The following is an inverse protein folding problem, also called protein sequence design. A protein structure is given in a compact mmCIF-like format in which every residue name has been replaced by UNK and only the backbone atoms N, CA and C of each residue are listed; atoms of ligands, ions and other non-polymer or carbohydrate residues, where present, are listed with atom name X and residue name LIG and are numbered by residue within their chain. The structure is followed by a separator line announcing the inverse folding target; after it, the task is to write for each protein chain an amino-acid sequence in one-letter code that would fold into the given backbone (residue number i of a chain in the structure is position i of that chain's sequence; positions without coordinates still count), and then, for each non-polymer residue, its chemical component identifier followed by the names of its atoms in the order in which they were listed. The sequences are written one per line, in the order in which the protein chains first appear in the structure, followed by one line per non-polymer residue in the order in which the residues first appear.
data_IF_297226206174
#
_entry.id   IF_297226206174
#
_cell.length_a   1.000
_cell.length_b   1.000
_cell.length_c   1.000
_cell.angle_alpha   90.00
_cell.angle_beta   90.00
_cell.angle_gamma   90.00
#
_symmetry.space_group_name_H-M   'P 1'
#
loop_
_entity.id
_entity.type
_entity.pdbx_description
1 polymer ?
#
# COMPACT_ATOMS: atom_id res chain seq x y z
N UNK A 1 1.57 -28.08 -4.47
CA UNK A 1 1.09 -27.17 -4.74
C UNK A 1 1.37 -26.06 -3.55
N UNK A 2 2.27 -25.14 -3.89
CA UNK A 2 2.32 -23.88 -2.76
C UNK A 2 0.93 -23.41 -2.72
N UNK A 3 0.43 -22.42 -1.38
CA UNK A 3 -0.73 -21.51 -1.69
C UNK A 3 -0.59 -20.82 -2.49
N UNK A 4 -1.40 -19.97 -2.66
CA UNK A 4 -1.04 -18.30 -3.86
C UNK A 4 -0.91 -17.23 -2.83
N UNK A 5 0.39 -16.64 -3.47
CA UNK A 5 0.12 -15.56 -2.88
C UNK A 5 -0.45 -14.24 -3.48
N UNK A 6 -0.95 -13.49 -2.11
CA UNK A 6 -2.34 -12.17 -2.35
C UNK A 6 -1.35 -10.74 -2.32
N UNK A 7 -1.45 -10.05 -3.34
CA UNK A 7 -1.46 -8.90 -3.08
C UNK A 7 -2.81 -7.97 -3.37
N UNK A 8 -2.74 -7.04 -2.05
CA UNK A 8 -3.93 -5.64 -1.97
C UNK A 8 -3.59 -4.75 -1.58
N UNK A 9 -4.28 -3.63 -3.03
CA UNK A 9 -3.35 -2.32 -2.89
C UNK A 9 -4.71 -1.42 -2.29
N UNK A 10 -4.17 -0.86 -1.11
CA UNK A 10 -5.38 0.23 -0.10
C UNK A 10 -5.55 1.12 -1.18
N UNK A 11 -6.69 1.80 -1.46
CA UNK A 11 -7.17 3.05 -2.57
C UNK A 11 -8.27 3.27 -2.29
N UNK A 12 -8.14 4.78 -1.94
CA UNK A 12 -9.14 5.76 -1.95
C UNK A 12 -9.65 5.69 -3.20
N UNK A 13 -10.96 6.06 -3.55
CA UNK A 13 -11.68 6.58 -4.95
C UNK A 13 -11.22 8.13 -4.72
N UNK A 14 -10.38 8.41 -6.15
CA UNK A 14 -9.62 9.86 -6.75
C UNK A 14 -10.87 10.69 -6.64
N UNK A 15 -11.35 11.08 -5.45
CA UNK A 15 -12.24 12.41 -5.48
C UNK A 15 -11.50 13.69 -5.13
N UNK A 16 -11.82 15.15 -6.00
CA UNK A 16 -11.41 15.97 -5.42
C UNK A 16 -11.63 16.58 -4.06
N UNK A 17 -10.61 17.04 -3.59
CA UNK A 17 -11.17 17.06 -2.24
C UNK A 17 -10.92 16.25 -1.23
N UNK A 18 -10.92 14.96 -1.61
CA UNK A 18 -11.29 13.96 -0.72
C UNK A 18 -10.20 12.96 -0.37
N UNK A 19 -9.01 13.26 -1.37
CA UNK A 19 -7.73 12.51 -1.45
C UNK A 19 -6.52 13.80 -1.02
N UNK A 20 -5.52 13.73 -0.73
CA UNK A 20 -4.09 13.60 -0.10
C UNK A 20 -4.05 15.47 0.13
N UNK A 21 -5.12 15.57 1.32
CA UNK A 21 -5.31 16.78 1.74
C UNK A 21 -4.21 17.91 2.31
N UNK A 22 -3.56 17.30 2.81
CA UNK A 22 -2.35 18.08 3.29
C UNK A 22 -1.10 18.46 2.26
N UNK A 23 -1.52 17.55 0.52
CA UNK A 23 -0.66 17.84 -0.56
C UNK A 23 -1.29 19.25 -1.17
N UNK A 24 -2.82 18.94 -1.17
CA UNK A 24 -3.77 20.36 -2.00
C UNK A 24 -3.83 21.51 -1.06
N UNK A 25 -3.28 21.51 0.51
CA UNK A 25 -3.08 22.75 0.81
C UNK A 25 -1.99 23.76 0.41
N UNK A 26 -0.88 23.03 -0.43
CA UNK A 26 0.25 23.08 -0.79
C UNK A 26 0.14 23.91 -2.34
N UNK A 27 -0.80 22.53 -2.96
CA UNK A 27 -0.68 23.04 -4.22
C UNK A 27 -2.05 23.18 -4.83
N UNK A 28 -3.53 23.08 -4.38
CA UNK A 28 -4.37 23.44 -5.07
C UNK A 28 -5.76 21.65 -4.72
N UNK A 29 -6.18 21.85 -4.96
CA UNK A 29 -7.06 20.48 -4.81
C UNK A 29 -7.02 20.05 -5.98
N UNK A 30 -7.12 20.56 -7.12
CA UNK A 30 -7.04 19.69 -8.32
C UNK A 30 -5.37 19.41 -8.76
N UNK A 31 -4.68 19.99 -8.63
CA UNK A 31 -3.46 19.39 -9.18
C UNK A 31 -2.72 18.27 -7.98
N UNK A 32 -3.54 18.37 -6.37
CA UNK A 32 -3.50 17.23 -6.18
C UNK A 32 -4.29 16.01 -6.18
N UNK A 33 -5.12 16.18 -6.58
CA UNK A 33 -6.17 15.21 -7.30
C UNK A 33 -5.54 14.56 -8.34
N UNK A 34 -4.97 15.44 -9.63
CA UNK A 34 -4.31 14.81 -10.52
C UNK A 34 -3.52 13.95 -10.12
N UNK A 35 -2.26 14.64 -9.23
CA UNK A 35 -1.12 13.65 -9.30
C UNK A 35 -1.55 12.10 -8.20
N UNK A 36 -2.72 12.09 -7.21
CA UNK A 36 -3.29 10.86 -6.87
C UNK A 36 -3.27 10.10 -7.92
N UNK A 37 -4.80 10.84 -8.51
CA UNK A 37 -5.09 9.83 -9.82
C UNK A 37 -4.25 9.61 -10.52
N UNK A 38 -3.10 9.95 -10.97
CA UNK A 38 -1.66 9.65 -12.38
C UNK A 38 -1.22 8.75 -11.30
N UNK A 39 -0.46 9.34 -10.16
CA UNK A 39 -0.19 7.89 -8.91
C UNK A 39 -0.59 6.51 -8.61
N UNK A 40 -1.93 6.56 -8.68
CA UNK A 40 -2.38 5.28 -8.25
C UNK A 40 -2.69 4.79 -9.60
N UNK A 41 -2.98 5.23 -10.82
CA UNK A 41 -3.25 4.35 -11.81
C UNK A 41 -1.71 3.90 -12.33
N UNK A 42 -0.72 4.88 -11.94
CA UNK A 42 0.36 3.83 -12.74
C UNK A 42 0.84 2.94 -12.23
N UNK A 43 0.95 3.08 -10.40
CA UNK A 43 1.19 1.85 -9.18
C UNK A 43 0.62 0.54 -9.86
N UNK A 44 -1.14 0.37 -9.92
CA UNK A 44 -1.96 -0.39 -10.15
C UNK A 44 -1.58 -0.92 -11.45
N UNK A 45 -1.06 -0.64 -12.54
CA UNK A 45 -1.12 -0.59 -14.13
C UNK A 45 0.35 -1.46 -14.09
N UNK A 46 1.56 -0.77 -13.23
CA UNK A 46 2.78 -1.56 -12.98
C UNK A 46 2.77 -2.51 -12.17
N UNK A 47 1.92 -2.75 -11.23
CA UNK A 47 1.97 -3.83 -10.66
C UNK A 47 0.93 -5.24 -10.94
N UNK A 48 -0.30 -4.84 -12.17
CA UNK A 48 -0.82 -5.60 -13.13
C UNK A 48 0.07 -5.96 -13.91
N UNK A 49 1.23 -5.65 -14.66
CA UNK A 49 1.89 -6.15 -15.11
C UNK A 49 3.13 -7.18 -15.15
N UNK A 50 3.73 -7.10 -13.65
CA UNK A 50 4.30 -8.14 -13.01
C UNK A 50 3.53 -9.24 -11.92
N UNK A 51 4.79 -10.54 -12.10
CA UNK A 51 4.45 -10.97 -10.91
C UNK A 51 3.65 -12.42 -11.12
N UNK A 52 3.65 -13.25 -10.36
CA UNK A 52 2.36 -14.24 -9.92
C UNK A 52 1.11 -14.50 -8.81
N UNK A 53 1.31 -13.65 -8.82
CA UNK A 53 0.25 -13.29 -7.07
C UNK A 53 -1.09 -12.57 -7.45
N UNK A 54 -2.14 -13.24 -7.10
CA UNK A 54 -3.45 -13.11 -7.08
C UNK A 54 -3.55 -11.20 -6.63
N UNK A 55 -4.58 -10.84 -7.57
CA UNK A 55 -4.52 -9.03 -7.08
C UNK A 55 -5.90 -8.81 -6.48
N UNK A 56 -5.48 -7.87 -5.47
CA UNK A 56 -6.68 -7.54 -4.64
C UNK A 56 -6.94 -6.25 -4.93
N UNK A 57 -7.86 -5.26 -5.06
CA UNK A 57 -7.70 -3.84 -4.85
C UNK A 57 -9.13 -3.06 -4.10
N UNK A 58 -8.69 -3.51 -2.95
CA UNK A 58 -9.31 -2.95 -1.22
C UNK A 58 -9.61 -1.22 -1.58
N UNK A 59 -10.99 -0.96 -1.91
CA UNK A 59 -11.56 0.26 -2.10
C UNK A 59 -12.07 1.18 -1.02
N UNK A 60 -12.13 2.21 -0.65
CA UNK A 60 -12.90 2.92 -0.25
C UNK A 60 -13.00 4.23 -0.53
N UNK A 61 -14.63 4.97 -0.39
CA UNK A 61 -15.41 4.21 0.03
C UNK A 61 -15.97 2.82 -0.42
N UNK A 62 -17.07 1.87 0.10
CA UNK A 62 -17.49 0.50 -0.64
C UNK A 62 -18.09 1.26 -1.79
N UNK A 63 -18.69 2.37 -1.82
CA UNK A 63 -19.92 2.61 -2.71
C UNK A 63 -19.13 2.77 -4.31
N UNK A 64 -17.97 2.79 -4.06
CA UNK A 64 -16.54 2.76 -5.64
C UNK A 64 -16.85 2.17 -6.19
N UNK A 65 -17.33 0.71 -5.48
CA UNK A 65 -16.47 -1.08 -5.89
C UNK A 65 -16.89 -0.73 -7.34
N UNK A 66 -18.25 0.04 -7.90
CA UNK A 66 -18.57 -0.51 -9.28
C UNK A 66 -18.06 0.37 -10.22
N UNK A 67 -17.59 1.39 -9.92
CA UNK A 67 -16.80 3.00 -10.91
C UNK A 67 -15.88 2.12 -11.41
N UNK A 68 -16.09 1.18 -12.61
CA UNK A 68 -15.39 0.89 -13.57
C UNK A 68 -14.48 2.21 -14.73
N UNK A 69 -14.90 3.32 -14.60
CA UNK A 69 -13.65 4.03 -14.99
C UNK A 69 -12.53 4.71 -14.55
N UNK A 70 -12.71 4.33 -12.93
CA UNK A 70 -12.00 4.97 -11.67
C UNK A 70 -10.81 3.88 -11.55
N UNK A 71 -10.85 2.41 -11.99
CA UNK A 71 -10.02 1.24 -11.54
C UNK A 71 -9.36 0.74 -12.29
N UNK A 72 -8.14 0.48 -12.95
CA UNK A 72 -7.37 -0.18 -13.73
C UNK A 72 -8.07 -1.45 -13.92
N UNK A 73 -8.13 -2.14 -14.92
CA UNK A 73 -8.09 -3.84 -15.26
C UNK A 73 -7.04 -4.71 -14.46
N UNK A 74 -7.44 -5.67 -14.33
CA UNK A 74 -7.03 -6.94 -13.63
C UNK A 74 -6.71 -7.07 -12.16
N UNK A 75 -7.30 -6.27 -11.65
CA UNK A 75 -7.75 -6.18 -10.20
C UNK A 75 -8.76 -6.75 -9.59
N UNK A 76 -8.88 -7.65 -8.33
CA UNK A 76 -10.55 -8.04 -7.83
C UNK A 76 -10.89 -7.13 -6.71
N UNK A 77 -11.97 -6.40 -7.50
CA UNK A 77 -11.71 -5.39 -6.32
C UNK A 77 -12.83 -5.99 -4.89
N UNK A 78 -12.84 -5.54 -3.58
CA UNK A 78 -12.72 -5.63 -2.38
C UNK A 78 -13.54 -4.20 -1.91
N UNK A 79 -14.27 -4.25 -0.86
CA UNK A 79 -14.51 -3.09 -0.11
C UNK A 79 -13.73 -2.84 1.18
N UNK A 80 -13.22 -1.85 1.60
CA UNK A 80 -12.35 -1.92 3.20
C UNK A 80 -13.55 -2.07 3.84
N UNK A 81 -14.45 -1.47 4.09
CA UNK A 81 -15.91 -0.90 5.23
C UNK A 81 -15.41 0.18 5.66
N UNK A 82 -15.97 0.23 7.10
CA UNK A 82 -15.95 1.23 8.09
C UNK A 82 -14.82 0.72 9.00
N UNK A 83 -14.80 1.92 9.96
CA UNK A 83 -13.81 1.75 11.39
C UNK A 83 -12.25 2.43 10.94
N UNK A 84 -11.19 2.44 11.50
CA UNK A 84 -9.72 2.37 11.62
C UNK A 84 -9.10 1.80 10.71
N UNK A 85 -7.66 1.77 10.16
CA UNK A 85 -6.92 1.56 9.58
C UNK A 85 -6.80 0.22 9.80
N UNK A 86 -6.49 -0.23 11.23
CA UNK A 86 -6.20 -1.61 11.56
C UNK A 86 -7.56 -2.30 11.33
N UNK A 87 -8.69 -2.41 11.43
CA UNK A 87 -10.11 -3.11 11.27
C UNK A 87 -9.88 -2.88 9.98
N UNK A 88 -9.95 -2.18 8.85
CA UNK A 88 -9.68 -2.77 7.44
C UNK A 88 -9.06 -3.30 7.20
N UNK A 89 -7.90 -3.31 7.45
CA UNK A 89 -6.26 -4.34 7.19
C UNK A 89 -7.00 -6.19 7.51
N UNK A 90 -7.34 -5.60 8.59
CA UNK A 90 -7.78 -7.17 9.10
C UNK A 90 -9.45 -7.45 8.26
N UNK A 91 -10.11 -6.94 8.50
CA UNK A 91 -11.06 -7.09 7.39
C UNK A 91 -10.98 -7.89 5.84
N UNK A 92 -9.92 -7.08 5.56
CA UNK A 92 -9.54 -7.72 3.89
C UNK A 92 -8.83 -8.47 4.33
N UNK A 93 -7.72 -8.69 4.82
CA UNK A 93 -7.10 -9.90 5.65
C UNK A 93 -8.24 -11.57 5.85
N UNK A 94 -9.08 -11.26 6.05
CA UNK A 94 -9.78 -12.26 6.81
C UNK A 94 -10.65 -12.37 5.79
N UNK A 95 -11.06 -11.76 4.25
CA UNK A 95 -12.17 -12.32 3.33
C UNK A 95 -10.73 -12.63 2.25
N UNK A 96 -9.51 -12.93 2.30
CA UNK A 96 -8.40 -13.32 1.57
C UNK A 96 -8.53 -14.95 1.55
N UNK A 97 -8.12 -15.50 0.34
CA UNK A 97 -8.33 -17.18 0.17
C UNK A 97 -6.91 -17.46 1.38
N UNK A 98 -6.23 -18.77 1.89
CA UNK A 98 -5.16 -19.66 2.09
C UNK A 98 -3.90 -18.51 1.17
N UNK A 99 -3.25 -18.43 2.04
CA UNK A 99 -1.74 -17.80 0.98
C UNK A 99 -1.31 -16.61 1.92
N UNK A 100 0.08 -16.14 1.72
CA UNK A 100 0.62 -15.42 2.55
C UNK A 100 -0.34 -14.00 1.82
N UNK A 101 -0.13 -13.12 2.32
CA UNK A 101 -0.87 -11.40 1.73
C UNK A 101 -0.02 -10.56 2.42
N UNK A 102 -0.17 -10.03 1.22
CA UNK A 102 0.52 -8.24 1.30
C UNK A 102 -0.18 -7.26 1.21
N UNK A 103 -0.17 -6.15 1.96
CA UNK A 103 -1.03 -5.26 1.97
C UNK A 103 -0.25 -3.29 1.75
N UNK A 104 -0.54 -3.09 0.35
CA UNK A 104 0.53 -1.88 0.19
C UNK A 104 -0.48 -0.68 0.01
N UNK A 105 0.24 0.28 0.52
CA UNK A 105 -0.39 1.85 0.19
C UNK A 105 -0.19 1.65 -1.68
N UNK A 106 -0.86 3.28 -2.06
CA UNK A 106 -0.83 3.38 -3.50
C UNK A 106 -0.56 4.67 -4.14
N UNK A 107 -0.04 5.35 -3.05
CA UNK A 107 0.46 6.64 -3.03
C UNK A 107 1.94 6.37 -3.23
N UNK A 108 2.70 5.45 -3.23
CA UNK A 108 4.52 5.93 -3.38
C UNK A 108 4.68 5.55 -4.83
N UNK A 109 4.78 6.50 -5.17
CA UNK A 109 4.90 5.93 -6.87
C UNK A 109 6.35 5.18 -7.44
N UNK A 110 7.40 5.25 -6.66
CA UNK A 110 8.21 4.47 -6.90
C UNK A 110 8.23 2.61 -7.03
N UNK A 111 6.66 2.47 -6.48
CA UNK A 111 6.52 1.39 -6.33
C UNK A 111 6.48 0.69 -7.52
N UNK A 112 6.93 -1.12 -7.42
CA UNK A 112 6.87 -1.90 -8.88
C UNK A 112 7.17 -2.94 -8.47
N UNK A 113 7.33 -4.22 -9.43
CA UNK A 113 7.02 -5.34 -8.80
C UNK A 113 7.95 -6.22 -8.05
N UNK A 114 9.51 -5.48 -8.05
CA UNK A 114 10.38 -5.79 -7.39
C UNK A 114 10.54 -6.13 -6.10
N UNK A 115 9.62 -4.57 -5.60
CA UNK A 115 9.38 -4.54 -4.21
C UNK A 115 8.30 -5.57 -3.58
N UNK A 116 7.50 -6.06 -4.08
CA UNK A 116 6.21 -6.90 -3.80
C UNK A 116 6.72 -8.50 -3.94
N UNK A 117 7.63 -8.24 -5.06
CA UNK A 117 8.21 -10.13 -5.46
C UNK A 117 9.24 -10.26 -3.80
N UNK A 118 10.51 -9.14 -3.48
CA UNK A 118 11.23 -8.85 -2.80
C UNK A 118 9.95 -9.45 -1.07
N UNK A 119 8.92 -8.79 -1.19
CA UNK A 119 8.07 -8.67 0.33
C UNK A 119 8.02 -10.44 0.38
N UNK A 120 6.98 -10.88 -0.93
CA UNK A 120 6.92 -12.55 -1.07
C UNK A 120 7.79 -13.59 -0.47
N UNK A 121 9.14 -13.04 -0.69
CA UNK A 121 10.34 -13.89 -0.71
C UNK A 121 10.59 -13.97 0.35
N UNK A 122 10.69 -12.91 1.09
CA UNK A 122 10.84 -12.59 2.68
C UNK A 122 9.77 -13.54 3.37
N UNK A 123 8.74 -13.73 3.28
CA UNK A 123 7.71 -14.41 3.70
C UNK A 123 7.84 -15.78 3.65
N UNK A 124 8.73 -16.12 3.02
CA UNK A 124 9.49 -17.64 2.74
C UNK A 124 10.06 -17.63 3.69
N UNK A 125 10.90 -16.88 4.43
CA UNK A 125 11.62 -17.12 5.66
C UNK A 125 10.80 -16.57 7.02
N UNK A 126 10.48 -15.55 6.78
CA UNK A 126 9.87 -14.77 7.98
C UNK A 126 8.48 -15.31 8.62
N UNK A 127 7.63 -14.51 9.46
CA UNK A 127 6.51 -14.49 9.92
C UNK A 127 5.75 -13.08 8.96
N UNK A 128 6.42 -12.22 9.12
CA UNK A 128 5.91 -11.06 8.83
C UNK A 128 7.00 -10.05 8.07
N UNK A 129 6.14 -9.32 6.79
CA UNK A 129 7.24 -8.17 5.94
C UNK A 129 7.15 -6.99 6.28
N UNK A 130 7.81 -6.13 6.60
CA UNK A 130 7.12 -4.35 6.66
C UNK A 130 8.35 -3.79 5.76
N UNK A 131 7.76 -2.62 5.26
CA UNK A 131 8.31 -1.72 4.17
C UNK A 131 7.93 -0.37 4.99
N UNK A 132 8.89 0.31 5.41
CA UNK A 132 9.22 1.25 5.84
C UNK A 132 8.67 2.68 5.69
N UNK A 133 8.33 3.55 5.79
CA UNK A 133 7.81 4.97 4.62
C UNK A 133 8.93 5.97 5.81
N UNK A 134 9.67 7.02 5.25
CA UNK A 134 9.93 7.93 5.85
C UNK A 134 9.18 8.83 7.10
N UNK A 135 7.99 8.78 7.38
CA UNK A 135 6.89 9.47 8.18
C UNK A 135 7.05 8.34 9.68
N UNK A 136 7.48 7.77 9.88
CA UNK A 136 7.74 6.97 10.55
C UNK A 136 5.85 5.38 10.61
N UNK A 137 5.53 5.95 9.32
CA UNK A 137 4.64 4.86 8.86
C UNK A 137 5.27 3.64 8.45
N UNK A 138 3.97 2.68 7.42
CA UNK A 138 4.79 1.45 6.32
C UNK A 138 4.06 1.83 5.07
N UNK A 139 4.54 1.43 3.95
CA UNK A 139 4.31 1.58 2.57
C UNK A 139 3.41 -0.16 2.35
N UNK A 140 3.82 -1.00 3.18
CA UNK A 140 3.81 -2.24 3.15
C UNK A 140 3.91 -2.87 4.33
N UNK A 141 2.44 -4.05 4.31
CA UNK A 141 3.13 -5.00 5.66
C UNK A 141 2.22 -6.17 5.38
N UNK A 142 3.11 -7.73 4.89
CA UNK A 142 3.15 -8.86 4.77
C UNK A 142 2.99 -9.66 5.94
N UNK A 143 2.18 -10.81 5.70
CA UNK A 143 1.76 -11.81 6.63
C UNK A 143 1.62 -12.67 6.13
N UNK A 144 2.42 -14.16 6.87
CA UNK A 144 2.73 -15.60 5.95
C UNK A 144 1.43 -16.53 5.85
N UNK A 145 0.34 -15.79 7.17
CA UNK A 145 -0.90 -16.20 7.42
C UNK A 145 -0.91 -17.23 7.41
N UNK A 146 -0.47 -17.55 8.81
CA UNK A 146 -0.76 -18.84 9.29
C UNK A 146 -1.88 -18.44 10.54
N UNK A 147 -2.76 -19.93 11.07
CA UNK A 147 -3.42 -19.90 12.02
C UNK A 147 -3.36 -19.13 12.97
N UNK A 148 -2.03 -18.52 13.54
CA UNK A 148 -2.17 -18.00 14.91
C UNK A 148 -1.38 -16.66 14.67
N UNK A 149 -2.02 -15.86 13.30
CA UNK A 149 -1.65 -14.35 13.72
C UNK A 149 -2.46 -13.40 13.85
N UNK A 150 -3.51 -13.41 15.37
CA UNK A 150 -4.76 -13.14 15.30
C UNK A 150 -4.89 -11.55 16.04
N UNK A 151 -3.48 -11.04 15.28
CA UNK A 151 -3.67 -9.51 16.56
C UNK A 151 -2.51 -8.30 15.49
N UNK A 152 -2.13 -8.89 14.72
CA UNK A 152 -1.03 -7.13 13.89
C UNK A 152 -1.60 -6.22 13.81
N UNK A 153 -2.55 -6.36 14.13
CA UNK A 153 -3.11 -4.53 13.94
C UNK A 153 -3.69 -3.60 15.41
N UNK A 154 -3.97 -4.82 16.55
CA UNK A 154 -4.25 -4.12 17.49
C UNK A 154 -3.06 -2.79 17.94
N UNK A 155 -3.79 -2.10 18.57
CA UNK A 155 -3.05 -1.06 19.70
C UNK A 155 -2.64 -0.47 19.06
N UNK A 156 -2.33 -0.25 17.74
CA UNK A 156 -1.78 1.02 16.85
C UNK A 156 -2.29 2.34 16.22
N UNK A 157 -1.61 3.14 16.70
CA UNK A 157 -1.37 4.64 16.45
C UNK A 157 -1.48 4.95 14.78
N UNK A 158 -2.80 4.56 13.87
CA UNK A 158 -2.83 5.05 12.94
C UNK A 158 -2.57 6.14 12.37
N UNK A 159 -1.97 6.80 11.44
CA UNK A 159 -1.46 8.10 10.66
C UNK A 159 -1.10 8.76 11.38
N UNK A 160 0.08 8.23 12.37
CA UNK A 160 1.09 8.81 13.03
C UNK A 160 2.29 8.43 13.03
N UNK A 161 3.66 9.09 13.54
CA UNK A 161 4.85 8.73 13.34
C UNK A 161 5.08 7.51 14.12
N UNK A 162 4.17 7.18 15.23
CA UNK A 162 4.65 6.17 15.79
C UNK A 162 3.64 4.36 15.05
N UNK A 163 2.97 4.69 13.90
CA UNK A 163 2.50 3.48 13.52
C UNK A 163 3.09 2.62 13.06
N UNK A 164 4.56 2.80 12.61
CA UNK A 164 5.69 1.11 13.11
C UNK A 164 6.07 0.91 14.00
N UNK A 165 5.87 1.89 15.01
CA UNK A 165 7.00 1.08 16.11
C UNK A 165 5.59 0.05 16.76
N UNK A 166 4.39 1.16 17.09
CA UNK A 166 3.18 0.38 17.28
C UNK A 166 2.95 -0.80 16.97
N UNK A 167 2.73 -1.00 15.30
CA UNK A 167 2.88 -2.02 14.59
C UNK A 167 3.82 -3.48 14.74
N UNK A 168 5.49 -2.74 15.18
CA UNK A 168 6.27 -4.03 15.48
C UNK A 168 5.65 -4.57 16.30
N UNK A 169 5.63 -3.45 17.31
CA UNK A 169 5.23 -3.95 19.18
C UNK A 169 3.96 -4.88 18.97
N UNK A 170 2.87 -4.65 18.20
CA UNK A 170 1.64 -5.70 17.87
C UNK A 170 2.25 -7.28 17.28
N UNK A 171 3.49 -7.38 17.00
CA UNK A 171 3.79 -8.13 15.97
C UNK A 171 4.96 -8.74 17.12
N UNK A 172 5.22 -8.53 18.18
CA UNK A 172 6.06 -8.85 19.05
C UNK A 172 5.94 -10.38 19.48
N UNK A 173 7.47 -11.47 19.30
CA UNK A 173 7.44 -12.56 19.27
C UNK A 173 7.39 -13.59 18.34
N UNK A 174 7.19 -12.89 16.68
CA UNK A 174 7.25 -12.92 15.21
C UNK A 174 8.59 -12.57 14.73
N UNK A 175 9.08 -13.39 13.88
CA UNK A 175 9.95 -12.83 12.80
C UNK A 175 9.87 -12.56 11.91
N UNK A 176 10.16 -10.68 12.35
CA UNK A 176 9.98 -9.59 11.29
C UNK A 176 11.11 -9.37 9.82
N UNK A 177 10.91 -9.30 8.57
CA UNK A 177 11.74 -8.59 7.75
C UNK A 177 11.32 -7.27 7.72
N UNK A 178 12.42 -6.30 8.00
CA UNK A 178 12.44 -4.72 7.37
C UNK A 178 12.85 -5.04 5.78
N UNK A 179 11.86 -4.27 4.64
CA UNK A 179 12.37 -4.12 3.64
C UNK A 179 12.96 -2.64 3.11
N UNK A 180 13.22 -2.54 1.72
CA UNK A 180 13.46 -0.97 1.26
C UNK A 180 12.29 -0.10 1.90
N UNK A 181 12.82 0.75 2.57
CA UNK A 181 11.86 2.25 2.80
C UNK A 181 11.88 2.72 1.44
N UNK A 182 10.56 3.21 1.17
CA UNK A 182 10.04 3.90 0.20
C UNK A 182 9.54 5.33 0.74
N UNK A 183 9.48 6.04 -0.29
CA UNK A 183 8.58 7.46 0.17
C UNK A 183 7.36 7.53 -0.54
N UNK A 184 6.54 8.03 0.20
CA UNK A 184 5.09 8.41 -0.39
C UNK A 184 5.28 9.89 -0.34
N UNK A 185 4.31 9.83 -1.37
CA UNK A 185 4.19 11.72 -1.93
C UNK A 185 2.94 12.35 -1.31
N UNK A 186 2.89 12.91 0.20
CA UNK A 186 1.76 13.23 0.91
C UNK A 186 1.53 14.64 1.06
N UNK A 187 2.44 15.53 0.96
CA UNK A 187 2.74 16.89 0.90
C UNK A 187 3.39 17.85 -0.49
N UNK A 188 3.49 18.82 -0.44
CA UNK A 188 3.98 19.97 -1.32
C UNK A 188 5.82 19.92 -1.48
N UNK A 189 6.49 19.26 -0.25
CA UNK A 189 8.14 18.77 0.03
C UNK A 189 7.85 17.68 -0.84
N UNK A 190 7.31 16.70 -0.30
CA UNK A 190 7.36 15.67 -0.91
C UNK A 190 6.60 15.56 -2.54
N UNK A 191 6.16 16.11 -2.99
CA UNK A 191 5.99 16.04 -4.18
C UNK A 191 7.41 16.72 -4.86
N UNK A 192 8.24 18.06 -4.63
CA UNK A 192 8.81 18.30 -5.24
C UNK A 192 10.32 17.39 -5.04
N UNK A 193 10.65 16.67 -3.89
CA UNK A 193 11.41 15.63 -3.69
C UNK A 193 11.18 14.72 -5.25
N UNK A 194 9.88 14.03 -4.94
CA UNK A 194 10.07 13.36 -6.29
C UNK A 194 10.21 13.30 -7.46
N UNK A 195 9.86 14.92 -7.51
CA UNK A 195 9.90 15.48 -9.31
C UNK A 195 11.68 15.53 -9.20
N UNK A 196 12.50 15.81 -8.55
CA UNK A 196 13.79 16.50 -8.78
C UNK A 196 14.06 15.10 -9.16
N UNK A 197 14.03 13.57 -8.26
CA UNK A 197 14.67 12.19 -8.33
C UNK A 197 14.29 11.48 -9.69
N UNK A 198 13.11 12.28 -10.05
CA UNK A 198 12.50 11.45 -11.52
C UNK A 198 13.16 12.46 -12.78
N UNK A 199 13.12 13.74 -12.59
CA UNK A 199 14.23 14.81 -13.66
C UNK A 199 15.47 13.70 -13.46
N UNK A 200 16.36 13.75 -12.52
CA UNK A 200 17.19 12.99 -12.48
C UNK A 200 17.56 11.19 -13.33
N UNK A 201 16.69 10.82 -12.97
CA UNK A 201 16.60 9.76 -13.33
C UNK A 201 16.17 9.35 -15.24
N UNK A 202 15.71 10.81 -15.98
CA UNK A 202 15.31 10.99 -17.42
C UNK A 202 16.52 10.88 -18.04
N UNK A 203 17.52 12.08 -17.25
CA UNK A 203 19.07 12.92 -17.73
C UNK A 203 20.12 11.34 -17.88
N UNK A 204 19.89 10.37 -17.46
CA UNK A 204 20.98 9.03 -17.22
C UNK A 204 20.67 8.06 -18.44
N UNK A 205 20.05 8.48 -19.39
CA UNK A 205 19.55 6.99 -20.35
C UNK A 205 20.03 7.73 -21.96
N UNK A 206 20.98 8.42 -22.12
CA UNK A 206 21.55 8.93 -23.44
C UNK A 206 22.62 8.12 -23.91
#
# INVERSE_FOLDING_TARGET
MGLDQHLVAFARAPRIGRVKRRLAADVGAVAAWQFYRQTLQAVLTTLAGGGRWRRWLAVTPDAALGEDRVWPRGWRRIGQGGGDLGMRMSRVMAKLPPGPAVIIGTDVPELCPRHIAAAFDALGAHDAAIGPAADGGYWLIGLKRRPRLSNAFADVRWSSPHTLADTLAALDGLDVAILETLDDVDDGAGLARWRRRRGRAGDGDQ
#
